data_IF_740869667816
#
_entry.id   IF_740869667816
#
_cell.length_a   1.000
_cell.length_b   1.000
_cell.length_c   1.000
_cell.angle_alpha   90.00
_cell.angle_beta   90.00
_cell.angle_gamma   90.00
#
_symmetry.space_group_name_H-M   'P 1'
#
loop_
_entity.id
_entity.type
_entity.pdbx_description
1 polymer ?
#
# COMPACT_ATOMS: atom_id res chain seq x y z
N UNK A 1 -13.44 -7.25 5.01
CA UNK A 1 -13.39 -8.83 4.78
C UNK A 1 -12.04 -9.82 5.25
N UNK A 2 -10.41 -9.33 5.12
CA UNK A 2 -9.80 -9.28 5.46
C UNK A 2 -9.01 -9.28 7.36
N UNK A 3 -9.63 -8.37 7.43
CA UNK A 3 -9.66 -8.40 8.72
C UNK A 3 -10.46 -9.47 9.62
N UNK A 4 -11.67 -9.80 9.07
CA UNK A 4 -12.71 -10.37 9.94
C UNK A 4 -11.78 -12.06 9.81
N UNK A 5 -11.57 -12.34 8.63
CA UNK A 5 -10.74 -13.53 8.50
C UNK A 5 -9.10 -13.60 9.01
N UNK A 6 -8.45 -12.83 9.50
CA UNK A 6 -7.72 -12.52 10.55
C UNK A 6 -7.97 -12.94 11.52
N UNK A 7 -9.01 -12.26 12.45
CA UNK A 7 -9.80 -12.42 13.99
C UNK A 7 -9.84 -14.02 13.95
N UNK A 8 -10.88 -14.68 12.66
CA UNK A 8 -11.01 -15.58 12.51
C UNK A 8 -9.76 -16.91 12.83
N UNK A 9 -8.68 -16.86 11.92
CA UNK A 9 -7.63 -17.95 12.08
C UNK A 9 -7.29 -17.72 13.63
N UNK A 10 -6.68 -16.31 14.03
CA UNK A 10 -6.24 -16.07 15.94
C UNK A 10 -7.50 -16.64 16.72
N UNK A 11 -8.92 -17.01 16.76
CA UNK A 11 -9.32 -17.21 17.47
C UNK A 11 -9.71 -15.76 18.74
N UNK A 12 -9.40 -14.91 17.52
CA UNK A 12 -10.33 -12.83 18.16
C UNK A 12 -11.38 -12.88 18.09
N UNK A 13 -12.16 -13.26 16.96
CA UNK A 13 -13.12 -13.21 15.91
C UNK A 13 -14.40 -12.92 17.24
N UNK A 14 -15.05 -11.83 16.86
CA UNK A 14 -16.32 -12.09 18.19
C UNK A 14 -17.87 -12.17 17.22
N UNK A 15 -19.05 -12.12 17.40
CA UNK A 15 -19.97 -12.16 16.75
C UNK A 15 -20.36 -10.83 15.81
N UNK A 16 -19.98 -9.42 16.42
CA UNK A 16 -19.98 -8.52 16.38
C UNK A 16 -19.58 -8.08 14.98
N UNK A 17 -18.13 -8.47 14.41
CA UNK A 17 -17.37 -8.39 13.76
C UNK A 17 -18.04 -9.22 12.17
N UNK A 18 -18.64 -10.50 12.56
CA UNK A 18 -19.44 -10.64 11.48
C UNK A 18 -20.63 -9.60 11.02
N UNK A 19 -21.25 -9.37 11.82
CA UNK A 19 -22.14 -8.38 11.48
C UNK A 19 -21.63 -6.65 11.26
N UNK A 20 -20.48 -6.18 11.52
CA UNK A 20 -20.06 -5.05 10.63
C UNK A 20 -19.20 -5.37 9.38
N UNK A 21 -19.16 -7.11 8.99
CA UNK A 21 -18.72 -7.13 7.80
C UNK A 21 -20.12 -6.74 6.82
N UNK A 22 -20.67 -7.75 7.04
CA UNK A 22 -22.27 -7.64 6.54
C UNK A 22 -22.98 -6.46 6.33
N UNK A 23 -22.88 -5.47 7.19
CA UNK A 23 -23.31 -4.50 7.13
C UNK A 23 -22.66 -3.33 6.05
N UNK A 24 -20.85 -3.85 6.05
CA UNK A 24 -20.30 -3.27 5.07
C UNK A 24 -20.62 -3.55 4.08
N UNK A 25 -21.24 -4.80 3.53
CA UNK A 25 -21.52 -5.67 2.32
C UNK A 25 -23.40 -5.48 1.64
N UNK A 26 -23.78 -4.23 2.42
CA UNK A 26 -25.00 -4.00 1.90
C UNK A 26 -25.30 -3.89 1.06
N UNK A 27 -24.65 -4.00 -0.68
CA UNK A 27 -25.12 -2.85 -1.44
C UNK A 27 -24.91 -4.20 -1.92
N UNK A 28 -24.78 -5.72 -2.06
CA UNK A 28 -24.54 -7.19 -2.28
C UNK A 28 -26.19 -7.38 -2.62
N UNK A 29 -26.86 -6.51 -1.59
CA UNK A 29 -28.29 -6.86 -1.57
C UNK A 29 -29.38 -8.60 -1.72
N UNK A 30 -28.21 -9.29 -1.22
CA UNK A 30 -28.21 -10.79 -0.81
C UNK A 30 -29.53 -10.83 -0.03
N UNK A 31 -30.16 -11.92 0.41
CA UNK A 31 -31.21 -12.36 1.45
C UNK A 31 -30.53 -12.64 2.84
N UNK A 32 -28.98 -13.26 2.71
CA UNK A 32 -28.39 -13.77 3.25
C UNK A 32 -27.34 -13.02 3.79
N UNK A 33 -26.75 -11.99 3.95
CA UNK A 33 -26.08 -10.30 4.22
C UNK A 33 -27.40 -9.80 4.75
N UNK A 34 -28.18 -9.55 4.11
CA UNK A 34 -29.48 -9.01 4.65
C UNK A 34 -29.84 -8.79 6.55
N UNK A 35 -29.69 -10.72 6.48
CA UNK A 35 -30.31 -11.56 7.42
C UNK A 35 -29.17 -11.29 8.41
N UNK A 36 -27.80 -11.83 8.25
CA UNK A 36 -26.70 -11.37 9.05
C UNK A 36 -26.66 -9.83 9.63
N UNK A 37 -26.31 -9.00 9.02
CA UNK A 37 -26.62 -7.32 8.86
C UNK A 37 -27.54 -6.91 10.14
N UNK A 38 -29.13 -7.84 9.63
CA UNK A 38 -29.81 -7.38 11.13
C UNK A 38 -30.16 -8.05 11.97
N UNK A 39 -28.99 -8.76 12.28
CA UNK A 39 -29.19 -9.51 13.48
C UNK A 39 -28.96 -8.39 14.69
N UNK A 40 -29.15 -8.85 16.04
CA UNK A 40 -29.21 -7.57 17.27
C UNK A 40 -28.79 -8.64 18.35
N UNK A 41 -28.19 -8.31 19.27
CA UNK A 41 -27.65 -8.62 21.04
C UNK A 41 -29.12 -9.52 21.41
N UNK A 42 -29.05 -10.56 22.27
CA UNK A 42 -27.58 -11.42 22.44
C UNK A 42 -27.63 -11.97 21.34
N UNK A 43 -26.04 -11.65 20.60
CA UNK A 43 -25.81 -12.58 19.34
C UNK A 43 -25.23 -14.01 20.39
N UNK A 44 -25.24 -15.09 19.28
CA UNK A 44 -24.52 -16.59 19.46
C UNK A 44 -23.81 -16.89 18.11
N UNK A 45 -22.65 -16.84 18.42
CA UNK A 45 -21.46 -17.13 17.46
C UNK A 45 -21.53 -18.09 16.44
N UNK A 46 -21.79 -19.54 17.17
CA UNK A 46 -22.15 -20.11 16.27
C UNK A 46 -23.31 -19.85 15.41
N UNK A 47 -24.22 -19.28 15.93
CA UNK A 47 -25.46 -18.99 14.65
C UNK A 47 -24.65 -17.89 13.68
N UNK A 48 -24.07 -17.57 14.23
CA UNK A 48 -23.65 -16.03 13.20
C UNK A 48 -22.42 -16.44 12.36
N UNK A 49 -21.69 -17.88 12.87
CA UNK A 49 -21.02 -18.04 11.63
C UNK A 49 -21.56 -19.00 10.65
N UNK A 50 -22.69 -19.45 11.01
CA UNK A 50 -23.33 -20.24 10.03
C UNK A 50 -23.80 -19.42 9.06
N UNK A 51 -24.56 -18.53 9.80
CA UNK A 51 -25.08 -17.42 9.03
C UNK A 51 -24.09 -16.54 7.70
N UNK A 52 -22.59 -16.51 8.47
CA UNK A 52 -21.64 -15.61 7.81
C UNK A 52 -21.41 -16.65 6.36
N UNK A 53 -21.29 -17.93 6.97
CA UNK A 53 -20.63 -19.11 5.43
C UNK A 53 -22.04 -19.03 4.79
N UNK A 54 -23.25 -19.12 4.90
CA UNK A 54 -24.30 -18.64 3.93
C UNK A 54 -24.04 -17.15 3.20
N UNK A 55 -24.16 -15.96 4.02
CA UNK A 55 -23.41 -15.25 3.22
C UNK A 55 -22.38 -15.37 2.11
N UNK A 56 -21.19 -15.70 2.71
CA UNK A 56 -20.09 -15.77 1.99
C UNK A 56 -20.81 -16.51 0.63
N UNK A 57 -21.39 -17.59 0.49
CA UNK A 57 -21.53 -18.48 -0.53
C UNK A 57 -22.85 -17.71 -1.50
N UNK A 58 -23.50 -16.96 -0.77
CA UNK A 58 -24.69 -16.37 -1.55
C UNK A 58 -23.74 -15.24 -2.51
N UNK A 59 -22.98 -14.35 -1.95
CA UNK A 59 -21.86 -13.92 -2.31
C UNK A 59 -20.73 -14.43 -3.46
N UNK A 60 -20.60 -15.39 -3.50
CA UNK A 60 -19.47 -16.27 -4.37
C UNK A 60 -18.18 -15.74 -4.05
N UNK A 61 -18.02 -15.15 -2.64
CA UNK A 61 -16.82 -15.02 -1.97
C UNK A 61 -16.16 -16.66 -1.49
N UNK A 62 -14.69 -16.75 -1.46
CA UNK A 62 -13.94 -17.56 -1.18
C UNK A 62 -13.43 -17.20 0.41
N UNK A 63 -12.35 -18.08 1.17
CA UNK A 63 -12.05 -17.58 2.65
C UNK A 63 -10.86 -17.32 2.01
N UNK A 64 -9.92 -15.99 2.23
CA UNK A 64 -9.13 -15.19 1.77
C UNK A 64 -7.68 -16.27 2.44
N UNK A 65 -6.52 -16.11 1.53
CA UNK A 65 -5.45 -17.05 2.45
C UNK A 65 -5.07 -16.46 3.58
N UNK A 66 -4.91 -16.97 4.61
CA UNK A 66 -4.55 -16.11 6.27
C UNK A 66 -3.05 -15.53 6.06
N UNK A 67 -2.11 -15.62 4.98
CA UNK A 67 -1.04 -15.22 4.62
C UNK A 67 -1.58 -13.35 4.36
N UNK A 68 -2.05 -13.21 3.27
CA UNK A 68 -3.06 -12.29 2.82
C UNK A 68 -4.15 -11.15 4.08
N UNK A 69 -5.02 -12.03 4.95
CA UNK A 69 -5.09 -11.82 6.08
C UNK A 69 -4.34 -10.93 7.24
N UNK A 70 -2.78 -11.55 7.30
CA UNK A 70 -2.38 -11.28 8.15
C UNK A 70 -1.61 -9.93 7.82
N UNK A 71 -0.73 -9.68 6.83
CA UNK A 71 -0.34 -8.90 5.84
C UNK A 71 -1.22 -7.64 5.87
N UNK A 72 -2.49 -7.83 5.30
CA UNK A 72 -3.46 -6.76 5.60
C UNK A 72 -3.43 -5.97 6.57
N UNK A 73 -3.62 -6.90 7.85
CA UNK A 73 -4.15 -6.70 9.10
C UNK A 73 -2.58 -5.80 9.87
N UNK A 74 -1.69 -6.26 9.78
CA UNK A 74 -0.16 -4.86 9.60
C UNK A 74 0.08 -4.16 8.82
N UNK A 75 -0.63 -3.79 7.78
CA UNK A 75 -0.49 -2.83 7.03
C UNK A 75 -1.80 -2.12 7.90
N UNK A 76 -2.44 -2.33 8.08
CA UNK A 76 -4.00 -1.50 8.84
C UNK A 76 -3.52 -1.15 10.20
N UNK A 77 -2.62 -2.06 11.49
CA UNK A 77 -1.97 -1.16 12.25
C UNK A 77 -0.93 -0.27 12.18
N UNK A 78 -0.21 -0.62 10.89
CA UNK A 78 0.95 0.98 10.70
C UNK A 78 0.29 1.50 9.86
N UNK A 79 -0.55 2.14 9.11
CA UNK A 79 -1.75 2.86 8.64
C UNK A 79 -2.37 3.42 9.40
N UNK A 80 -2.76 3.09 10.65
CA UNK A 80 -3.14 3.91 12.41
C UNK A 80 -2.26 4.34 12.81
N UNK A 81 -0.99 3.88 13.07
CA UNK A 81 0.30 4.78 13.20
C UNK A 81 0.99 6.37 12.69
N UNK A 82 0.23 6.11 11.43
CA UNK A 82 0.64 7.49 10.41
C UNK A 82 -0.16 8.33 11.09
N UNK A 83 -0.95 8.49 11.78
CA UNK A 83 -2.23 9.15 12.43
C UNK A 83 -1.89 9.70 13.51
N UNK A 84 -2.25 10.84 14.48
CA UNK A 84 -2.96 10.82 16.13
C UNK A 84 -3.39 9.63 16.59
N UNK A 85 -2.50 9.00 17.49
CA UNK A 85 -3.40 7.66 17.85
C UNK A 85 -2.95 7.81 19.50
N UNK A 86 -4.13 7.68 20.62
CA UNK A 86 -4.41 7.52 21.42
C UNK A 86 -3.52 6.57 22.00
N UNK A 87 -3.52 5.15 21.50
CA UNK A 87 -3.18 3.91 21.51
C UNK A 87 -1.74 3.32 20.55
N UNK A 88 -1.12 4.62 20.31
CA UNK A 88 0.00 4.06 19.45
C UNK A 88 1.02 2.97 20.58
N UNK A 89 1.25 3.08 21.37
CA UNK A 89 2.42 1.44 22.20
C UNK A 89 2.13 0.39 21.81
N UNK A 90 -0.07 0.45 21.95
CA UNK A 90 -0.91 -0.61 22.17
C UNK A 90 0.08 -1.23 20.69
N UNK A 91 -0.55 -0.36 19.81
CA UNK A 91 -0.39 -0.76 18.13
C UNK A 91 0.86 -1.57 18.06
N UNK A 92 2.02 -0.53 18.47
CA UNK A 92 3.60 -0.97 18.37
C UNK A 92 3.76 -2.62 19.13
N UNK A 93 3.08 -2.41 20.35
CA UNK A 93 3.32 -4.10 20.69
C UNK A 93 2.62 -5.14 19.81
N UNK A 94 1.47 -4.71 19.60
CA UNK A 94 0.74 -5.67 18.69
C UNK A 94 1.65 -6.15 17.33
N UNK A 95 1.90 -4.85 16.57
CA UNK A 95 2.74 -5.71 15.64
C UNK A 95 3.88 -6.28 15.77
N UNK A 96 4.68 -5.68 16.66
CA UNK A 96 6.05 -6.76 17.24
C UNK A 96 5.26 -7.89 18.00
N UNK A 97 4.46 -8.52 18.61
CA UNK A 97 4.02 -9.88 18.69
C UNK A 97 3.63 -10.52 17.57
N UNK A 98 2.85 -9.54 16.79
CA UNK A 98 2.11 -10.61 15.56
C UNK A 98 3.63 -10.31 14.81
N UNK A 99 4.53 -10.08 14.66
CA UNK A 99 5.43 -10.49 13.51
C UNK A 99 6.45 -11.47 14.00
N UNK A 100 6.79 -11.49 15.69
CA UNK A 100 7.59 -12.41 15.87
C UNK A 100 6.86 -14.14 16.16
N UNK A 101 5.19 -14.12 16.30
CA UNK A 101 4.52 -14.88 16.02
C UNK A 101 4.25 -15.48 14.73
N UNK A 102 4.51 -15.08 14.07
CA UNK A 102 4.33 -15.53 12.40
C UNK A 102 5.95 -15.63 11.70
N UNK A 103 7.09 -15.42 12.44
CA UNK A 103 8.28 -15.53 12.19
C UNK A 103 8.56 -14.74 10.88
N UNK A 104 8.24 -13.60 11.06
CA UNK A 104 8.57 -11.97 10.18
C UNK A 104 9.72 -11.74 10.54
N UNK A 105 10.45 -11.85 10.50
CA UNK A 105 12.05 -11.51 11.39
C UNK A 105 12.43 -10.41 11.21
N UNK A 106 12.24 -9.76 9.65
CA UNK A 106 12.64 -8.64 8.83
C UNK A 106 11.58 -7.48 9.28
N UNK A 107 10.63 -7.91 9.29
CA UNK A 107 9.57 -6.79 10.01
C UNK A 107 9.22 -6.53 11.87
N UNK A 108 9.96 -7.55 12.39
CA UNK A 108 9.78 -7.33 13.50
C UNK A 108 11.68 -6.42 13.97
N UNK A 109 12.06 -6.76 13.24
CA UNK A 109 13.57 -6.05 13.41
C UNK A 109 13.09 -4.20 13.16
N UNK A 110 12.58 -4.19 12.11
CA UNK A 110 11.71 -2.66 11.83
C UNK A 110 11.52 -1.84 12.92
N UNK A 111 10.76 -2.63 14.18
CA UNK A 111 10.30 -2.23 15.44
C UNK A 111 11.15 -2.79 16.39
N UNK A 112 11.98 -3.50 16.21
CA UNK A 112 13.07 -3.62 17.74
C UNK A 112 13.19 -2.52 18.72
N UNK A 113 14.04 -0.87 17.98
CA UNK A 113 14.37 -0.33 18.47
C UNK A 113 13.51 0.76 19.52
N UNK A 114 12.07 0.70 18.75
CA UNK A 114 10.99 1.29 19.01
C UNK A 114 10.29 0.70 20.44
N UNK A 115 10.31 -0.66 19.97
CA UNK A 115 9.94 -1.56 21.55
C UNK A 115 10.29 -1.60 22.31
N UNK A 116 11.97 -1.82 22.42
CA UNK A 116 13.26 -2.25 23.71
C UNK A 116 13.07 -0.33 23.74
N UNK A 117 12.72 0.67 23.50
CA UNK A 117 12.20 2.32 24.26
C UNK A 117 11.33 2.32 24.98
N UNK A 118 10.34 1.32 24.19
CA UNK A 118 8.84 1.25 24.93
C UNK A 118 8.94 0.88 26.24
N UNK A 119 9.83 -0.37 26.65
CA UNK A 119 10.03 -1.23 27.57
C UNK A 119 10.81 -0.61 28.60
N UNK A 120 12.15 0.13 27.97
CA UNK A 120 12.44 1.13 28.81
C UNK A 120 11.68 1.57 29.65
N UNK A 121 10.83 2.62 29.11
CA UNK A 121 10.00 3.68 29.60
C UNK A 121 9.29 3.32 30.34
N UNK A 122 8.59 1.98 30.21
CA UNK A 122 7.44 1.69 31.34
C UNK A 122 7.86 0.86 32.19
N UNK A 123 9.40 -0.05 32.38
CA UNK A 123 9.53 -0.87 33.12
C UNK A 123 11.01 -1.10 33.52
N UNK A 124 12.07 0.24 32.90
CA UNK A 124 12.95 -0.03 32.99
C UNK A 124 13.66 1.01 33.84
N UNK A 125 14.99 1.37 33.51
CA UNK A 125 15.61 2.75 34.24
C UNK A 125 15.34 3.89 33.79
N UNK A 126 14.96 3.81 32.73
CA UNK A 126 14.68 4.34 31.91
C UNK A 126 16.00 5.87 31.68
N UNK A 127 17.38 5.35 31.49
CA UNK A 127 18.25 6.51 31.23
C UNK A 127 18.16 7.39 30.60
N UNK A 128 17.72 6.68 29.12
CA UNK A 128 17.61 7.89 27.84
C UNK A 128 16.86 9.09 28.00
N UNK A 129 15.61 9.05 29.39
CA UNK A 129 14.89 10.54 29.64
C UNK A 129 14.06 10.42 28.48
N UNK A 130 13.13 9.02 28.29
CA UNK A 130 11.83 8.99 27.66
C UNK A 130 10.80 9.38 28.28
N UNK A 131 9.79 9.85 28.10
CA UNK A 131 8.12 10.69 28.09
C UNK A 131 7.53 10.31 26.75
N UNK A 132 6.16 10.47 27.32
CA UNK A 132 5.40 10.17 26.63
C UNK A 132 5.81 10.92 24.44
N UNK A 133 5.64 12.08 25.07
CA UNK A 133 6.23 12.59 23.73
C UNK A 133 7.20 11.86 22.97
N UNK A 134 8.02 11.97 23.24
CA UNK A 134 9.71 11.58 23.04
C UNK A 134 9.19 9.78 22.07
N UNK A 135 8.28 8.94 23.21
CA UNK A 135 7.75 7.89 22.87
C UNK A 135 6.93 8.30 21.21
N UNK A 136 6.15 8.62 21.45
CA UNK A 136 5.10 9.41 20.53
C UNK A 136 5.64 10.23 19.37
N UNK A 137 6.79 10.34 19.52
CA UNK A 137 7.72 11.52 18.17
C UNK A 137 8.44 9.70 17.58
N UNK A 138 9.28 9.32 18.16
CA UNK A 138 9.84 7.65 18.03
C UNK A 138 8.62 6.59 16.86
N UNK A 139 7.96 6.48 17.47
CA UNK A 139 6.85 6.14 16.88
C UNK A 139 6.58 6.20 15.45
N UNK A 140 6.20 7.46 15.48
CA UNK A 140 5.60 8.26 14.32
C UNK A 140 6.86 8.34 13.69
N UNK A 141 8.26 8.47 13.46
CA UNK A 141 9.32 8.97 12.92
C UNK A 141 9.40 7.57 11.91
N UNK A 142 9.72 6.32 13.21
CA UNK A 142 9.70 5.06 12.58
C UNK A 142 8.71 4.76 11.51
N UNK A 143 7.12 4.85 11.95
CA UNK A 143 6.30 4.44 11.04
C UNK A 143 6.71 5.39 9.58
N UNK A 144 6.73 6.36 9.85
CA UNK A 144 6.77 6.96 8.45
C UNK A 144 8.22 6.59 7.82
N UNK A 145 9.16 6.23 8.07
CA UNK A 145 10.35 5.41 7.81
C UNK A 145 9.89 4.49 7.04
N UNK A 146 9.33 3.95 7.57
CA UNK A 146 9.06 2.47 7.12
C UNK A 146 8.08 2.11 5.81
N UNK A 147 7.13 3.36 5.79
CA UNK A 147 5.98 3.81 5.03
C UNK A 147 6.65 3.90 4.07
N UNK A 148 7.93 4.51 3.87
CA UNK A 148 8.74 5.35 2.46
C UNK A 148 9.32 4.28 2.03
N UNK A 149 9.27 3.19 2.42
CA UNK A 149 10.76 1.88 1.85
C UNK A 149 10.15 0.82 1.74
N UNK A 150 9.09 0.29 1.58
CA UNK A 150 8.37 -1.12 1.06
C UNK A 150 8.10 -0.96 -0.28
N UNK A 151 9.43 -1.57 -1.00
CA UNK A 151 8.84 -2.12 -1.97
C UNK A 151 7.83 -3.05 -2.51
N UNK A 152 7.34 -3.02 -3.57
CA UNK A 152 6.24 -4.41 -4.12
C UNK A 152 6.57 -5.39 -4.75
N UNK A 153 6.07 -6.68 -4.23
CA UNK A 153 6.75 -7.58 -4.95
C UNK A 153 6.18 -7.78 -6.42
N UNK A 154 5.71 -6.90 -6.90
CA UNK A 154 5.48 -7.24 -8.31
C UNK A 154 6.61 -7.33 -9.48
N UNK A 155 6.47 -8.07 -10.13
CA UNK A 155 8.03 -8.28 -10.93
C UNK A 155 7.45 -7.64 -12.12
N UNK A 156 8.29 -6.73 -12.61
CA UNK A 156 8.35 -6.03 -13.82
C UNK A 156 9.40 -6.68 -15.14
N UNK A 157 9.90 -7.73 -14.76
CA UNK A 157 10.76 -8.45 -15.66
C UNK A 157 11.19 -8.39 -17.28
N UNK A 158 9.63 -7.98 -17.72
CA UNK A 158 9.04 -8.29 -18.68
C UNK A 158 9.61 -6.76 -19.65
N UNK A 159 9.41 -5.93 -18.49
CA UNK A 159 10.30 -4.47 -19.31
C UNK A 159 11.76 -4.28 -19.30
N UNK A 160 12.40 -5.31 -18.74
CA UNK A 160 13.70 -5.03 -18.33
C UNK A 160 14.35 -4.91 -19.42
N UNK A 161 14.97 -4.89 -20.03
CA UNK A 161 16.25 -4.28 -21.25
C UNK A 161 15.75 -3.49 -22.26
N UNK A 162 14.14 -3.61 -22.55
CA UNK A 162 13.37 -2.77 -23.31
C UNK A 162 13.87 -1.69 -23.85
N UNK A 163 13.86 -1.30 -25.13
CA UNK A 163 14.21 -0.01 -25.64
C UNK A 163 12.64 1.36 -25.32
N UNK A 164 13.28 2.38 -25.02
CA UNK A 164 12.14 3.69 -25.23
C UNK A 164 11.92 3.81 -26.98
N UNK A 165 11.26 3.72 -27.74
CA UNK A 165 10.54 3.54 -29.56
C UNK A 165 10.44 4.84 -29.12
N UNK A 166 9.51 5.85 -28.49
CA UNK A 166 8.85 6.81 -28.66
C UNK A 166 8.57 7.28 -27.78
N UNK A 167 8.21 8.85 -27.30
CA UNK A 167 8.13 9.45 -26.15
C UNK A 167 6.85 10.55 -26.69
N UNK A 168 5.20 10.07 -26.71
CA UNK A 168 4.13 10.88 -26.84
C UNK A 168 3.92 11.97 -25.39
N UNK A 169 3.78 13.57 -26.07
CA UNK A 169 3.80 14.34 -25.21
C UNK A 169 2.34 15.34 -25.55
N UNK A 170 1.89 15.12 -26.96
CA UNK A 170 1.13 15.97 -27.48
C UNK A 170 -0.12 15.85 -27.03
N UNK A 171 -0.85 16.42 -25.93
CA UNK A 171 -2.29 15.96 -25.13
C UNK A 171 -2.33 14.68 -24.61
N UNK A 172 -1.70 13.84 -24.59
CA UNK A 172 -1.31 12.70 -23.29
C UNK A 172 0.49 12.60 -23.45
N UNK A 173 0.90 12.38 -21.88
CA UNK A 173 2.01 11.62 -21.75
C UNK A 173 2.05 10.29 -21.78
N UNK A 174 2.73 9.73 -23.06
CA UNK A 174 2.78 8.20 -23.16
C UNK A 174 4.40 8.09 -23.10
N UNK A 175 5.01 6.84 -22.71
CA UNK A 175 6.09 6.48 -23.09
C UNK A 175 6.03 4.67 -23.69
N UNK A 176 6.14 4.75 -25.55
CA UNK A 176 5.92 3.68 -25.90
C UNK A 176 7.26 2.80 -25.18
N UNK A 177 7.55 1.91 -25.20
CA UNK A 177 8.56 0.54 -25.28
C UNK A 177 8.65 0.00 -26.43
N UNK A 178 9.46 -1.49 -26.46
CA UNK A 178 9.27 -2.49 -27.83
C UNK A 178 8.26 -3.48 -27.29
N UNK A 179 7.69 -3.34 -26.18
CA UNK A 179 6.57 -4.47 -26.19
C UNK A 179 5.83 -3.47 -24.83
N UNK A 180 5.29 -2.67 -24.95
CA UNK A 180 4.24 -1.74 -24.01
C UNK A 180 4.35 -0.57 -24.54
N UNK A 181 3.66 -0.06 -22.96
CA UNK A 181 3.93 1.33 -22.83
C UNK A 181 3.70 1.73 -21.13
N UNK A 182 3.62 3.29 -21.29
CA UNK A 182 3.60 3.85 -19.97
C UNK A 182 3.09 5.07 -20.14
N UNK A 183 1.53 4.79 -19.54
CA UNK A 183 0.67 6.31 -19.56
C UNK A 183 0.74 6.89 -18.21
N UNK A 184 0.51 8.17 -18.35
CA UNK A 184 1.62 9.26 -17.09
C UNK A 184 0.35 10.37 -17.43
N UNK A 185 -0.51 10.15 -16.06
CA UNK A 185 -1.85 11.21 -15.76
C UNK A 185 -1.62 11.93 -14.38
N UNK A 186 0.01 11.77 -13.88
CA UNK A 186 0.21 12.15 -12.40
C UNK A 186 1.31 13.00 -12.47
N UNK A 187 1.69 14.19 -11.64
CA UNK A 187 3.07 14.08 -11.18
C UNK A 187 4.13 13.76 -11.40
N UNK A 188 4.99 14.13 -12.70
CA UNK A 188 6.29 13.43 -12.64
C UNK A 188 7.57 14.44 -12.39
N UNK A 189 8.82 13.25 -12.38
CA UNK A 189 10.49 14.42 -12.32
C UNK A 189 11.06 12.97 -13.28
N UNK A 190 12.19 13.70 -14.18
CA UNK A 190 13.19 13.02 -14.48
C UNK A 190 14.25 13.56 -13.25
N UNK A 191 15.28 12.50 -12.63
CA UNK A 191 16.36 13.30 -12.22
C UNK A 191 17.56 12.49 -12.26
N UNK A 192 18.31 12.84 -12.06
CA UNK A 192 19.75 11.91 -11.81
C UNK A 192 20.10 11.14 -10.19
N UNK A 193 21.04 10.60 -10.25
CA UNK A 193 21.30 10.65 -8.76
C UNK A 193 21.85 11.74 -7.62
N UNK A 194 22.21 12.79 -8.03
CA UNK A 194 22.93 13.88 -7.40
C UNK A 194 21.92 15.21 -7.42
N UNK A 195 20.47 14.89 -8.31
CA UNK A 195 19.55 16.23 -8.37
C UNK A 195 18.33 15.66 -9.44
N UNK A 196 17.47 16.26 -9.20
CA UNK A 196 16.23 16.88 -10.19
C UNK A 196 16.59 17.15 -11.57
N UNK A 197 16.22 17.21 -12.86
CA UNK A 197 16.64 17.80 -13.97
C UNK A 197 15.84 18.63 -14.56
N UNK A 198 14.32 17.75 -14.51
CA UNK A 198 12.81 18.67 -14.74
C UNK A 198 11.67 17.41 -13.94
N UNK A 199 10.41 18.48 -14.32
CA UNK A 199 9.26 17.62 -13.89
C UNK A 199 8.38 18.35 -13.67
N UNK A 200 7.25 18.23 -13.64
CA UNK A 200 5.92 18.79 -13.42
C UNK A 200 5.44 18.07 -12.32
N UNK A 201 4.14 18.98 -11.68
CA UNK A 201 3.59 18.71 -10.61
C UNK A 201 1.59 18.61 -11.00
N UNK A 202 1.78 19.13 -12.90
CA UNK A 202 0.10 19.20 -13.11
C UNK A 202 1.46 19.04 -14.36
N UNK A 203 0.30 18.02 -15.35
CA UNK A 203 0.59 18.02 -16.85
C UNK A 203 0.17 18.77 -18.07
N UNK A 204 -0.62 19.41 -17.19
CA UNK A 204 -1.32 20.99 -18.07
C UNK A 204 -0.48 21.86 -18.03
N UNK A 205 0.05 21.92 -16.95
CA UNK A 205 1.08 23.37 -16.70
C UNK A 205 1.95 23.32 -17.62
N UNK A 206 1.91 24.80 -18.26
CA UNK A 206 2.56 25.18 -19.61
C UNK A 206 3.80 25.68 -19.74
N UNK A 207 5.06 24.81 -19.05
CA UNK A 207 6.65 25.28 -19.31
C UNK A 207 6.62 24.12 -19.89
N UNK A 208 6.87 24.05 -21.02
CA UNK A 208 7.36 22.98 -22.20
C UNK A 208 8.82 22.93 -22.59
N UNK A 209 9.36 21.87 -21.92
CA UNK A 209 10.30 21.44 -22.22
C UNK A 209 10.10 19.87 -22.03
N UNK A 210 9.20 19.20 -23.01
CA UNK A 210 8.92 18.02 -23.89
C UNK A 210 9.91 17.79 -24.50
N UNK A 211 10.58 18.77 -25.34
CA UNK A 211 11.84 18.45 -26.13
C UNK A 211 13.24 17.82 -25.34
N UNK A 212 12.93 18.13 -24.15
CA UNK A 212 14.03 17.85 -23.30
C UNK A 212 13.76 16.43 -22.21
N UNK A 213 12.28 15.97 -22.59
CA UNK A 213 12.07 15.18 -22.13
C UNK A 213 12.28 13.66 -23.04
N UNK A 214 11.91 14.66 -24.42
CA UNK A 214 12.35 13.53 -25.54
C UNK A 214 13.78 13.02 -25.55
N UNK A 215 14.68 13.84 -25.47
CA UNK A 215 16.00 14.19 -25.74
C UNK A 215 16.71 13.06 -24.58
N UNK A 216 16.44 12.72 -23.49
CA UNK A 216 16.89 11.93 -22.62
C UNK A 216 16.32 10.90 -22.57
N UNK A 217 14.85 10.48 -22.75
CA UNK A 217 14.47 9.13 -22.85
C UNK A 217 14.43 8.18 -24.05
N UNK A 218 13.92 9.09 -24.76
CA UNK A 218 13.85 8.14 -26.28
C UNK A 218 15.06 7.35 -26.41
N UNK A 219 14.93 6.14 -26.94
CA UNK A 219 15.87 5.40 -27.16
C UNK A 219 16.89 4.60 -26.03
N UNK A 220 17.01 5.17 -24.93
CA UNK A 220 17.00 4.73 -23.78
C UNK A 220 16.71 2.96 -23.72
N UNK A 221 17.76 2.20 -22.50
CA UNK A 221 16.93 1.13 -22.30
C UNK A 221 16.93 1.17 -20.79
N UNK A 222 15.70 0.56 -20.33
CA UNK A 222 14.44 0.36 -19.09
C UNK A 222 15.68 -0.64 -18.39
N UNK A 223 16.49 -0.39 -17.23
CA UNK A 223 17.16 -0.97 -16.63
C UNK A 223 16.55 -1.67 -15.29
N UNK A 224 15.56 -0.79 -14.83
CA UNK A 224 15.10 -1.28 -13.74
C UNK A 224 13.56 -0.45 -13.34
N UNK A 225 12.56 -1.35 -12.76
CA UNK A 225 11.41 -0.72 -12.62
C UNK A 225 10.86 -1.17 -11.08
N UNK A 226 10.47 0.00 -10.37
CA UNK A 226 10.45 -0.37 -8.82
C UNK A 226 9.31 0.73 -8.22
N UNK A 227 8.05 -0.32 -8.02
CA UNK A 227 6.81 0.16 -7.28
C UNK A 227 7.10 0.65 -5.33
N UNK A 228 6.72 1.89 -5.14
CA UNK A 228 6.68 1.41 -3.53
C UNK A 228 5.09 1.52 -3.31
N UNK A 229 4.69 0.21 -2.88
CA UNK A 229 3.24 0.12 -2.53
C UNK A 229 1.82 0.90 -2.08
N UNK A 230 2.73 1.51 -0.37
CA UNK A 230 2.30 2.38 0.47
C UNK A 230 2.37 3.40 0.04
N UNK A 231 3.11 4.01 -0.78
CA UNK A 231 3.11 5.46 -1.47
C UNK A 231 3.34 4.76 -3.49
N UNK A 232 2.26 5.10 -4.06
CA UNK A 232 2.05 4.62 -5.17
C UNK A 232 3.15 5.24 -6.35
N UNK A 233 4.27 4.94 -5.44
CA UNK A 233 5.79 5.54 -6.43
C UNK A 233 6.22 4.77 -7.28
N UNK A 234 6.01 4.97 -8.60
CA UNK A 234 6.90 4.30 -9.76
C UNK A 234 8.17 4.73 -9.82
N UNK A 235 8.93 4.05 -10.21
CA UNK A 235 10.50 4.28 -10.65
C UNK A 235 10.80 4.16 -11.64
N UNK A 236 10.73 4.12 -12.78
CA UNK A 236 11.55 3.60 -13.85
C UNK A 236 12.88 4.07 -14.15
N UNK A 237 14.05 3.55 -14.34
CA UNK A 237 15.39 3.93 -14.50
C UNK A 237 15.92 3.38 -15.42
N UNK A 238 17.06 4.42 -16.12
CA UNK A 238 17.19 4.27 -17.74
C UNK A 238 18.63 4.36 -17.45
N UNK A 239 19.54 3.82 -16.70
CA UNK A 239 21.10 4.22 -17.26
C UNK A 239 21.05 5.32 -15.86
N UNK A 240 21.62 6.56 -15.43
CA UNK A 240 21.52 7.31 -14.77
C UNK A 240 20.93 7.86 -14.35
N UNK A 241 19.53 7.91 -14.98
CA UNK A 241 18.40 8.73 -15.18
C UNK A 241 17.24 7.48 -14.54
N UNK A 242 16.51 8.41 -13.25
CA UNK A 242 15.14 8.34 -13.04
C UNK A 242 14.07 8.76 -13.52
N UNK A 243 13.11 8.59 -13.90
CA UNK A 243 11.74 8.51 -14.30
C UNK A 243 10.51 8.44 -12.80
N UNK A 244 10.63 9.44 -12.20
CA UNK A 244 9.47 9.39 -10.89
C UNK A 244 8.42 9.78 -11.45
N UNK A 245 7.26 8.48 -10.88
CA UNK A 245 5.93 8.75 -11.15
C UNK A 245 4.94 9.16 -9.55
N UNK A 246 4.63 9.88 -8.75
CA UNK A 246 3.96 9.92 -7.53
C UNK A 246 2.37 10.68 -7.57
N UNK A 247 1.78 10.45 -6.84
CA UNK A 247 0.68 11.19 -6.89
C UNK A 247 0.73 12.54 -5.79
N UNK A 248 0.03 13.41 -6.20
CA UNK A 248 -0.18 15.27 -5.81
C UNK A 248 -1.40 15.16 -5.00
N UNK A 249 -2.84 14.97 -5.63
CA UNK A 249 -3.74 14.55 -5.71
C UNK A 249 -4.69 13.79 -5.56
N UNK A 250 -6.12 13.76 -4.56
CA UNK A 250 -6.55 12.62 -4.17
C UNK A 250 -7.73 12.44 -5.66
N UNK A 251 -7.52 12.94 -6.57
CA UNK A 251 -8.81 13.59 -7.40
C UNK A 251 -8.84 13.00 -8.56
N UNK A 252 -7.37 13.19 -9.37
CA UNK A 252 -7.26 13.28 -10.51
C UNK A 252 -5.42 13.04 -11.04
N UNK A 253 -5.17 11.72 -10.55
CA UNK A 253 -3.65 11.67 -10.78
C UNK A 253 -3.86 9.69 -10.75
N UNK A 254 -3.22 9.42 -11.99
CA UNK A 254 -2.77 8.03 -11.86
C UNK A 254 -1.60 7.54 -12.96
N UNK A 255 -1.33 6.55 -13.46
CA UNK A 255 -0.34 5.76 -14.31
C UNK A 255 -0.60 4.57 -14.36
N UNK A 256 -0.50 4.20 -16.13
CA UNK A 256 -0.87 2.72 -16.36
C UNK A 256 0.57 2.47 -17.04
N UNK A 257 0.98 0.90 -16.38
CA UNK A 257 1.92 0.42 -16.97
C UNK A 257 1.19 -1.00 -17.69
N UNK A 258 1.27 -0.85 -19.11
CA UNK A 258 1.07 -2.47 -19.93
C UNK A 258 2.12 -2.84 -20.77
N UNK A 259 2.37 -3.94 -20.97
CA UNK A 259 2.69 -5.18 -21.87
C UNK A 259 1.46 -5.09 -23.30
N UNK A 260 2.13 -5.88 -24.05
CA UNK A 260 1.50 -6.33 -25.57
C UNK A 260 0.46 -7.61 -25.26
N UNK A 261 1.09 -7.88 -23.72
CA UNK A 261 0.07 -9.21 -23.79
C UNK A 261 -1.06 -9.21 -22.04
N UNK A 262 -0.66 -9.57 -21.40
CA UNK A 262 -1.65 -9.79 -20.53
C UNK A 262 -0.95 -8.83 -19.11
N UNK A 263 0.42 -8.11 -19.30
CA UNK A 263 0.45 -7.64 -17.92
C UNK A 263 -0.84 -5.79 -18.02
N UNK A 264 -0.93 -5.97 -16.94
CA UNK A 264 -1.88 -4.58 -16.58
C UNK A 264 -1.97 -4.07 -15.28
N UNK A 265 -1.01 -3.14 -15.21
CA UNK A 265 -1.12 -2.20 -14.02
C UNK A 265 -1.33 -0.79 -14.08
N UNK A 266 -2.10 -0.27 -13.11
CA UNK A 266 -2.72 1.00 -12.94
C UNK A 266 -2.48 1.54 -11.50
N UNK A 267 -2.57 2.90 -10.96
CA UNK A 267 -2.56 3.50 -10.08
C UNK A 267 -3.96 4.53 -10.30
N UNK A 268 -4.77 4.41 -9.47
CA UNK A 268 -6.12 5.06 -9.68
C UNK A 268 -5.71 6.21 -8.38
N UNK A 269 -6.52 7.16 -8.41
CA UNK A 269 -7.00 8.00 -7.69
C UNK A 269 -6.75 8.43 -6.32
N UNK A 270 -5.89 9.21 -4.98
CA UNK A 270 -5.91 8.22 -4.08
C UNK A 270 -4.87 7.13 -4.03
N UNK A 271 -4.31 6.74 -4.97
CA UNK A 271 -3.05 6.13 -4.82
C UNK A 271 -3.04 4.64 -4.96
N UNK A 272 -4.47 3.98 -4.70
CA UNK A 272 -4.57 2.75 -5.10
C UNK A 272 -3.81 1.99 -6.26
N UNK A 273 -3.55 1.31 -6.19
CA UNK A 273 -2.78 -0.35 -7.18
C UNK A 273 -3.46 -0.86 -7.67
N UNK A 274 -3.97 -1.45 -9.01
CA UNK A 274 -4.75 -2.30 -9.56
C UNK A 274 -4.39 -3.18 -11.14
#
# INVERSE_FOLDING_TARGET
MFELFYKKYNETVQAEDYIEWASGCLELDTREILKLAGMRAPLNLFEVESMFADAMKSAGYEAPPEEECLEYYLEQLHAKLLMPAENAIERVKEIYVCTARNGLSEEQMDWQEVSDAIDDFEFGDNIPGYNMDKIHELIMTNARRLWHTKFSKISFGDFIGQKITKVETEGQFIIEFEKGYLSIECPWRIRKTDGILLGETDIRSSSREWKSVIELLAGKKIEDVRLLEQCPFLIVQCGDLFLDLFHASSFFDGWTLADEEDFYLFSMHGGSIA
#
